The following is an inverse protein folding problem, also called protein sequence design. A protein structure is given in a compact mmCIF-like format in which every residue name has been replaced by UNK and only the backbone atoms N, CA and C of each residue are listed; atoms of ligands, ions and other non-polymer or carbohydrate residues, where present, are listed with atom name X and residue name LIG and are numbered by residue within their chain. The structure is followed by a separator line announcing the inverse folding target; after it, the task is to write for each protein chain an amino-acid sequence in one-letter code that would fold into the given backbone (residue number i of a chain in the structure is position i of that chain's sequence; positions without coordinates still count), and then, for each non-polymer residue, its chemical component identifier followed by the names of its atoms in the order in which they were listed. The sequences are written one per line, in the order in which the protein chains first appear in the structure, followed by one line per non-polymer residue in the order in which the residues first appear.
data_IF_732693495255
#
_entry.id   IF_732693495255
#
_cell.length_a   1.000
_cell.length_b   1.000
_cell.length_c   1.000
_cell.angle_alpha   90.00
_cell.angle_beta   90.00
_cell.angle_gamma   90.00
#
_symmetry.space_group_name_H-M   'P 1'
#
loop_
_entity.id
_entity.type
_entity.pdbx_description
1 polymer ?
#
# COMPACT_ATOMS: atom_id res chain seq x y z
N UNK A 1 4.26 26.77 7.70
CA UNK A 1 3.95 25.10 8.74
C UNK A 1 2.82 24.56 8.01
N UNK A 2 2.13 24.26 6.51
CA UNK A 2 1.09 23.73 6.10
C UNK A 2 1.99 23.25 5.13
N UNK A 3 2.82 23.60 4.62
CA UNK A 3 3.94 22.43 3.37
C UNK A 3 4.23 20.98 4.16
N UNK A 4 3.97 20.47 5.57
CA UNK A 4 4.82 19.12 5.80
C UNK A 4 3.08 18.51 5.84
N UNK A 5 1.85 18.98 5.88
CA UNK A 5 0.62 18.15 5.37
C UNK A 5 0.25 17.74 3.80
N UNK A 6 0.69 18.82 2.95
CA UNK A 6 0.43 19.31 1.88
C UNK A 6 1.63 18.38 1.41
N UNK A 7 2.69 17.95 1.65
CA UNK A 7 3.58 16.72 1.22
C UNK A 7 3.09 15.04 1.85
N UNK A 8 2.80 15.30 2.71
CA UNK A 8 2.18 13.87 3.58
C UNK A 8 1.13 13.57 2.55
N UNK A 9 0.33 14.33 2.38
CA UNK A 9 -1.11 13.99 1.88
C UNK A 9 -0.92 13.68 0.20
N UNK A 10 0.04 14.63 -0.41
CA UNK A 10 0.85 13.76 -1.61
C UNK A 10 0.85 12.42 -1.70
N UNK A 11 2.14 12.48 -0.55
CA UNK A 11 3.05 10.68 -0.28
C UNK A 11 1.88 9.88 -0.50
N UNK A 12 0.76 9.62 0.33
CA UNK A 12 -0.18 9.26 0.33
C UNK A 12 -0.89 8.46 -0.69
N UNK A 13 -1.14 9.75 -1.26
CA UNK A 13 -1.76 9.56 -2.75
C UNK A 13 -1.03 8.87 -4.01
N UNK A 14 0.40 8.68 -3.33
CA UNK A 14 1.26 8.53 -4.48
C UNK A 14 1.75 7.42 -3.64
N UNK A 15 1.55 6.33 -3.21
CA UNK A 15 1.72 5.58 -2.39
C UNK A 15 0.76 4.70 -3.10
N UNK A 16 1.33 2.92 -3.39
CA UNK A 16 1.04 1.59 -3.82
C UNK A 16 -0.60 1.45 -3.35
N UNK A 17 -1.72 1.45 -3.99
CA UNK A 17 -3.00 1.33 -3.92
C UNK A 17 -3.43 0.08 -3.72
N UNK A 18 -3.36 -0.73 -2.77
CA UNK A 18 -4.29 -1.74 -3.13
C UNK A 18 -5.91 -1.63 -3.43
N UNK A 19 -6.73 -2.04 -4.52
CA UNK A 19 -7.93 -2.40 -4.51
C UNK A 19 -8.78 -3.87 -4.97
N UNK A 20 -9.23 -4.21 -3.75
CA UNK A 20 -9.75 -5.70 -4.00
C UNK A 20 -11.27 -5.50 -4.82
N UNK A 21 -11.49 -5.61 -5.60
CA UNK A 21 -12.61 -5.47 -6.75
C UNK A 21 -14.02 -6.16 -6.01
N UNK A 22 -13.72 -7.30 -4.45
CA UNK A 22 -15.10 -7.65 -4.38
C UNK A 22 -16.15 -6.69 -3.92
N UNK A 23 -17.04 -6.90 -4.55
CA UNK A 23 -17.84 -5.63 -4.63
C UNK A 23 -18.85 -5.85 -3.18
N UNK A 24 -19.38 -4.80 -2.35
CA UNK A 24 -19.82 -5.14 -1.38
C UNK A 24 -21.25 -5.50 -1.99
N UNK A 25 -21.68 -6.59 -2.05
CA UNK A 25 -23.30 -7.52 -2.12
C UNK A 25 -23.82 -7.51 -0.58
N UNK A 26 -24.81 -6.63 -0.56
CA UNK A 26 -25.59 -6.96 0.73
C UNK A 26 -25.99 -8.39 0.57
N UNK A 27 -25.64 -9.24 1.12
CA UNK A 27 -25.85 -8.72 3.21
C UNK A 27 -24.17 -9.04 4.04
N UNK A 28 -23.78 -9.29 3.20
CA UNK A 28 -22.01 -9.80 3.73
C UNK A 28 -21.08 -8.80 3.43
N UNK A 29 -20.41 -7.92 4.56
CA UNK A 29 -19.43 -6.95 4.71
C UNK A 29 -17.99 -8.01 3.63
N UNK A 30 -17.66 -6.77 2.75
CA UNK A 30 -16.53 -7.11 1.71
C UNK A 30 -15.06 -7.78 2.80
N UNK A 31 -14.57 -8.94 2.41
CA UNK A 31 -13.40 -9.52 3.45
C UNK A 31 -12.09 -8.52 3.46
N UNK A 32 -12.10 -7.45 2.44
CA UNK A 32 -10.89 -6.70 2.20
C UNK A 32 -11.56 -5.58 1.66
N UNK A 33 -10.71 -4.07 1.39
CA UNK A 33 -11.14 -3.04 1.46
C UNK A 33 -10.41 -2.31 -0.21
N UNK A 34 -10.27 -1.17 -0.49
CA UNK A 34 -9.39 -0.13 -1.01
C UNK A 34 -8.06 -0.01 0.60
N UNK A 35 -7.08 0.06 0.09
CA UNK A 35 -5.92 0.16 0.92
C UNK A 35 -4.92 0.71 0.56
N UNK A 36 -3.63 0.82 1.30
CA UNK A 36 -2.13 1.67 0.68
C UNK A 36 -1.21 0.81 1.88
N UNK A 37 -0.16 0.19 0.69
CA UNK A 37 1.14 -0.14 1.99
C UNK A 37 1.13 1.25 2.96
N UNK A 38 2.04 0.26 4.25
CA UNK A 38 2.07 0.99 5.72
C UNK A 38 3.86 1.06 5.58
N UNK A 39 4.29 -0.62 4.99
CA UNK A 39 5.43 -0.90 5.60
C UNK A 39 6.73 -0.57 4.57
N UNK A 40 6.59 0.11 3.29
CA UNK A 40 7.56 -0.15 2.58
C UNK A 40 8.84 -0.21 2.97
N UNK A 41 9.92 -0.71 1.74
CA UNK A 41 11.46 -0.51 2.20
C UNK A 41 12.10 1.15 2.80
N UNK A 42 13.05 0.85 3.68
CA UNK A 42 13.47 2.23 4.60
C UNK A 42 14.62 2.38 3.49
N UNK A 43 15.17 2.02 2.86
CA UNK A 43 16.59 1.90 2.24
C UNK A 43 16.57 2.16 0.54
N UNK A 44 15.39 1.65 -0.20
CA UNK A 44 15.49 1.91 -1.96
C UNK A 44 13.70 2.60 -1.84
N UNK A 45 13.96 3.66 -2.34
CA UNK A 45 13.68 4.41 -3.13
C UNK A 45 12.83 4.46 -4.90
N UNK A 46 11.70 4.71 -5.38
CA UNK A 46 11.20 4.60 -6.39
C UNK A 46 10.62 5.93 -7.00
N UNK A 47 10.88 6.51 -7.32
CA UNK A 47 10.24 8.24 -7.74
C UNK A 47 10.29 8.66 -6.21
N UNK A 48 10.86 8.59 -5.79
CA UNK A 48 11.13 9.47 -4.15
C UNK A 48 9.96 9.08 -3.46
N UNK A 49 9.66 7.56 -3.57
CA UNK A 49 8.58 6.78 -2.29
C UNK A 49 9.17 5.48 -2.02
N UNK A 50 8.98 4.94 -0.98
CA UNK A 50 9.00 3.49 -0.44
C UNK A 50 8.48 2.40 -1.43
N UNK A 51 10.13 1.93 -1.90
CA UNK A 51 9.55 0.84 -2.44
C UNK A 51 9.02 -0.57 -1.89
N UNK A 52 7.87 -0.83 -2.76
CA UNK A 52 6.83 -2.17 -1.91
C UNK A 52 7.69 -3.37 -2.51
N UNK A 53 7.28 -4.19 -1.63
CA UNK A 53 8.06 -5.62 -1.48
C UNK A 53 6.93 -6.75 -0.96
N UNK A 54 7.72 -8.23 -1.46
CA UNK A 54 6.66 -8.87 -0.75
C UNK A 54 6.74 -9.14 1.46
N UNK A 55 5.91 -9.13 1.37
CA UNK A 55 5.76 -9.45 3.30
C UNK A 55 5.57 -7.85 3.57
N UNK A 56 5.04 -6.70 2.97
CA UNK A 56 5.08 -5.44 3.56
C UNK A 56 3.61 -5.14 3.66
N UNK A 57 3.13 -4.52 4.54
CA UNK A 57 1.79 -4.49 5.10
C UNK A 57 0.89 -3.40 4.43
N UNK A 58 -0.15 -3.72 3.57
CA UNK A 58 -1.29 -3.09 3.47
C UNK A 58 -2.56 -3.08 4.67
N UNK A 59 -2.61 -1.51 4.52
CA UNK A 59 -3.83 -1.22 5.64
C UNK A 59 -5.03 -0.81 4.55
N UNK A 60 -5.94 -1.47 5.06
CA UNK A 60 -7.23 -1.38 4.03
C UNK A 60 -8.34 -0.80 4.74
N UNK A 61 -9.36 -0.04 4.20
CA UNK A 61 -10.89 -0.41 4.97
C UNK A 61 -10.97 -0.94 5.96
N UNK A 62 -11.32 -1.98 6.10
CA UNK A 62 -12.02 -3.02 6.63
C UNK A 62 -10.81 -4.42 7.84
N UNK A 63 -9.26 -4.12 6.66
CA UNK A 63 -8.74 -5.28 7.17
C UNK A 63 -6.89 -5.12 6.91
N UNK A 64 -6.12 -5.66 7.33
CA UNK A 64 -4.77 -6.00 7.30
C UNK A 64 -4.26 -6.83 6.13
N UNK A 65 -3.53 -6.86 5.58
CA UNK A 65 -3.03 -7.81 4.70
C UNK A 65 -1.33 -7.65 4.38
N UNK A 66 -0.94 -8.52 4.34
CA UNK A 66 0.55 -8.83 3.36
C UNK A 66 0.55 -8.49 2.02
N UNK A 67 1.59 -8.16 1.13
CA UNK A 67 2.41 -8.20 -0.41
C UNK A 67 2.50 -9.80 -0.50
N UNK A 68 1.38 -10.28 -1.24
CA UNK A 68 1.88 -12.27 -1.64
C UNK A 68 3.20 -12.56 -1.99
N UNK A 69 3.27 -11.19 -3.49
CA UNK A 69 4.56 -11.62 -4.07
C UNK A 69 4.95 -10.26 -4.70
N UNK A 70 5.85 -10.31 -5.32
CA UNK A 70 6.85 -9.21 -6.43
C UNK A 70 6.94 -10.30 -8.37
N UNK A 71 7.41 -9.01 -8.53
CA UNK A 71 8.43 -9.71 -9.65
C UNK A 71 9.23 -10.99 -9.06
N UNK A 72 9.46 -11.45 -10.16
CA UNK A 72 10.33 -12.93 -9.47
C UNK A 72 11.73 -12.74 -9.85
N UNK A 73 12.11 -11.92 -10.76
CA UNK A 73 13.47 -11.45 -11.53
C UNK A 73 13.99 -10.20 -10.31
N UNK A 74 13.16 -9.62 -9.38
CA UNK A 74 13.46 -8.64 -9.13
C UNK A 74 13.22 -8.56 -7.58
N UNK A 75 14.87 -8.76 -6.87
CA UNK A 75 14.38 -8.74 -5.21
C UNK A 75 14.97 -7.30 -4.95
N UNK A 76 13.59 -6.30 -4.17
CA UNK A 76 14.25 -5.07 -3.51
C UNK A 76 14.60 -5.19 -1.86
N UNK A 77 16.31 -4.67 -2.34
CA UNK A 77 16.99 -4.94 -0.77
C UNK A 77 16.43 -4.20 0.54
N UNK A 78 17.19 -3.85 1.52
CA UNK A 78 17.23 -3.15 2.77
C UNK A 78 16.19 -4.28 3.97
#
# INVERSE_FOLDING_TARGET
MQEGISNALKIMAAVDQNFCEILLVPPVPPPHGNGVVITGSNTVLINGLPACRQGDMIQETVSVNSITGGCSSVLIGG
#
